data_IF_527939102756
#
_entry.id   IF_527939102756
#
_cell.length_a   1.000
_cell.length_b   1.000
_cell.length_c   1.000
_cell.angle_alpha   90.00
_cell.angle_beta   90.00
_cell.angle_gamma   90.00
#
_symmetry.space_group_name_H-M   'P 1'
#
loop_
_entity.id
_entity.type
_entity.pdbx_description
1 polymer ?
#
# COMPACT_ATOMS: atom_id res chain seq x y z
N UNK A 1 -3.99 -19.37 12.24
CA UNK A 1 -3.34 -18.09 12.20
C UNK A 1 -2.10 -18.45 11.29
N UNK A 2 -1.93 -18.15 10.27
CA UNK A 2 -0.54 -18.53 10.21
C UNK A 2 0.53 -17.92 10.37
N UNK A 3 1.69 -18.58 11.37
CA UNK A 3 2.77 -18.31 11.77
C UNK A 3 3.72 -18.29 10.93
N UNK A 4 4.34 -16.81 11.11
CA UNK A 4 5.90 -16.48 10.49
C UNK A 4 6.96 -17.84 10.78
N UNK A 5 6.96 -18.53 9.92
CA UNK A 5 7.64 -20.22 10.50
C UNK A 5 9.29 -19.81 10.15
N UNK A 6 9.68 -19.14 8.80
CA UNK A 6 11.09 -18.40 8.68
C UNK A 6 11.40 -16.92 9.07
N UNK A 7 12.48 -16.80 10.07
CA UNK A 7 12.81 -15.67 10.32
C UNK A 7 11.64 -15.11 11.15
N UNK A 8 10.92 -15.77 12.23
CA UNK A 8 10.25 -15.29 13.03
C UNK A 8 10.34 -14.13 14.06
N UNK A 9 11.64 -13.74 14.02
CA UNK A 9 12.38 -12.46 15.05
C UNK A 9 12.04 -11.18 14.25
N UNK A 10 11.75 -11.11 13.14
CA UNK A 10 11.32 -10.39 12.14
C UNK A 10 10.01 -10.31 11.92
N UNK A 11 8.97 -10.71 12.66
CA UNK A 11 7.25 -10.52 12.85
C UNK A 11 7.41 -9.77 13.64
N UNK A 12 6.29 -8.67 13.50
CA UNK A 12 6.02 -7.50 13.73
C UNK A 12 4.89 -7.91 14.82
N UNK A 13 4.54 -8.09 16.19
CA UNK A 13 3.12 -8.32 16.70
C UNK A 13 2.92 -7.05 17.15
N UNK A 14 3.15 -5.49 17.25
CA UNK A 14 2.67 -4.33 17.27
C UNK A 14 1.70 -3.94 16.15
N UNK A 15 0.67 -3.60 16.49
CA UNK A 15 -0.64 -2.95 15.48
C UNK A 15 0.06 -2.07 14.71
N UNK A 16 1.06 -0.99 15.81
CA UNK A 16 1.62 -0.08 15.30
C UNK A 16 2.59 -0.13 14.29
N UNK A 17 3.59 -1.52 13.95
CA UNK A 17 3.92 -1.70 13.05
C UNK A 17 3.70 -2.23 11.78
N UNK A 18 1.84 -2.67 12.27
CA UNK A 18 1.71 -2.77 10.64
C UNK A 18 0.76 -1.28 9.93
N UNK A 19 0.62 -0.59 10.86
CA UNK A 19 0.00 0.47 10.93
C UNK A 19 1.27 1.11 9.87
N UNK A 20 2.49 1.20 10.53
CA UNK A 20 3.65 2.01 9.83
C UNK A 20 3.64 1.67 8.59
N UNK A 21 3.66 0.33 7.76
CA UNK A 21 4.02 -0.05 6.51
C UNK A 21 2.69 0.14 6.31
N UNK A 22 1.23 -0.09 6.19
CA UNK A 22 0.29 0.41 5.27
C UNK A 22 0.16 2.00 5.09
N UNK A 23 1.27 2.88 6.17
CA UNK A 23 0.57 4.13 5.56
C UNK A 23 1.62 4.60 4.93
N UNK A 24 2.83 3.56 4.63
CA UNK A 24 3.80 4.36 4.13
C UNK A 24 4.15 4.05 2.77
N UNK A 25 2.99 3.49 1.73
CA UNK A 25 2.59 3.58 0.51
C UNK A 25 1.56 3.63 -0.30
N UNK A 26 1.07 4.09 -0.95
CA UNK A 26 -0.10 3.93 -1.40
C UNK A 26 -0.84 2.70 -2.78
N UNK A 27 0.06 2.03 -2.88
CA UNK A 27 -0.23 0.34 -3.44
C UNK A 27 0.39 -0.48 -3.03
N UNK A 28 -0.77 -1.33 -3.02
CA UNK A 28 -0.90 -2.79 -2.78
C UNK A 28 -1.51 -3.53 -3.51
N UNK A 29 -1.40 -5.09 -2.90
CA UNK A 29 -2.07 -5.73 -4.32
C UNK A 29 -3.64 -6.75 -3.52
N UNK A 30 -4.75 -6.66 -3.88
CA UNK A 30 -5.73 -7.21 -3.57
C UNK A 30 -5.51 -8.73 -4.52
N UNK A 31 -5.65 -9.94 -3.54
CA UNK A 31 -5.86 -11.49 -4.00
C UNK A 31 -6.69 -11.97 -3.59
N UNK A 32 -7.43 -12.68 -4.00
CA UNK A 32 -8.67 -13.87 -4.43
C UNK A 32 -8.65 -14.86 -4.84
N UNK A 33 -10.09 -15.37 -5.20
CA UNK A 33 -10.32 -16.28 -5.48
C UNK A 33 -11.78 -15.89 -6.55
N UNK A 34 -11.67 -16.08 -7.58
CA UNK A 34 -12.69 -15.67 -8.53
C UNK A 34 -13.17 -16.76 -9.59
N UNK A 35 -14.31 -17.40 -9.95
CA UNK A 35 -14.68 -18.46 -10.13
C UNK A 35 -13.61 -19.47 -10.46
N UNK A 36 -12.90 -20.03 -8.65
CA UNK A 36 -12.20 -21.10 -8.42
C UNK A 36 -10.39 -21.03 -9.07
N UNK A 37 -10.23 -19.38 -9.48
CA UNK A 37 -8.84 -19.36 -9.84
C UNK A 37 -8.56 -18.30 -8.97
N UNK A 38 -7.05 -18.39 -8.69
CA UNK A 38 -6.86 -16.63 -8.26
C UNK A 38 -6.63 -15.85 -9.04
N UNK A 39 -7.26 -14.79 -8.51
CA UNK A 39 -7.23 -13.24 -8.98
C UNK A 39 -6.40 -12.87 -8.20
N UNK A 40 -5.24 -11.69 -9.29
CA UNK A 40 -4.49 -10.99 -8.40
C UNK A 40 -4.43 -9.53 -9.23
N UNK A 41 -4.59 -8.71 -8.14
CA UNK A 41 -4.60 -6.71 -9.09
C UNK A 41 -4.01 -6.28 -8.01
N UNK A 42 -2.75 -5.24 -8.66
CA UNK A 42 -2.15 -3.85 -7.99
C UNK A 42 -3.06 -3.30 -7.90
N UNK A 43 -3.33 -2.43 -6.43
CA UNK A 43 -4.36 -1.12 -6.32
C UNK A 43 -4.14 -0.12 -5.90
N UNK A 44 -4.55 1.11 -6.30
CA UNK A 44 -4.29 2.49 -4.83
C UNK A 44 -5.20 1.80 -3.24
N UNK A 45 -4.73 2.24 -2.35
CA UNK A 45 -5.42 2.08 -1.27
C UNK A 45 -5.42 3.12 0.03
N UNK A 46 -6.30 3.02 0.78
CA UNK A 46 -5.74 3.86 1.66
C UNK A 46 -6.23 2.79 2.91
N UNK A 47 -5.80 3.30 4.41
CA UNK A 47 -6.22 3.20 5.14
C UNK A 47 -6.48 4.12 6.57
N UNK A 48 -7.65 3.39 6.52
CA UNK A 48 -8.88 3.85 7.59
C UNK A 48 -8.65 3.64 8.83
N UNK A 49 -8.27 3.52 10.21
CA UNK A 49 -8.22 2.85 11.19
C UNK A 49 -8.05 1.70 11.07
N UNK A 50 -8.95 1.03 11.20
CA UNK A 50 -9.24 -0.37 11.49
C UNK A 50 -9.41 -1.30 10.09
N UNK A 51 -9.24 0.04 8.54
CA UNK A 51 -9.85 -1.06 7.68
C UNK A 51 -9.08 -0.79 6.55
N UNK A 52 -8.77 -1.08 6.00
CA UNK A 52 -8.20 -0.86 4.22
C UNK A 52 -9.54 -0.60 3.44
N UNK A 53 -9.06 0.61 2.63
CA UNK A 53 -9.64 1.39 1.75
C UNK A 53 -9.63 1.11 0.50
N UNK A 54 -10.45 0.35 -0.81
CA UNK A 54 -10.33 0.21 -2.04
C UNK A 54 -10.99 0.50 -2.99
N UNK A 55 -10.78 1.20 -4.54
CA UNK A 55 -11.79 1.52 -5.34
C UNK A 55 -12.07 0.72 -6.71
N UNK A 56 -12.60 0.83 -7.45
CA UNK A 56 -12.47 -0.11 -8.68
C UNK A 56 -13.55 0.89 -9.53
N UNK A 57 -13.57 0.53 -10.70
CA UNK A 57 -14.79 0.68 -11.86
C UNK A 57 -16.10 -0.29 -11.51
N UNK A 58 -17.30 -0.10 -11.43
CA UNK A 58 -18.65 -0.99 -10.92
C UNK A 58 -18.49 -1.73 -12.61
N UNK A 59 -17.75 -1.38 -13.80
CA UNK A 59 -17.75 -2.11 -15.24
C UNK A 59 -16.76 -2.99 -14.57
N UNK A 60 -15.40 -3.51 -14.07
CA UNK A 60 -14.88 -4.26 -13.76
C UNK A 60 -15.34 -5.74 -12.59
N UNK A 61 -15.82 -6.65 -14.01
CA UNK A 61 -16.72 -7.87 -13.55
C UNK A 61 -16.18 -8.32 -12.09
N UNK A 62 -14.98 -9.03 -12.24
CA UNK A 62 -14.46 -9.96 -11.01
C UNK A 62 -14.62 -8.81 -9.91
N UNK A 63 -13.94 -7.66 -10.42
CA UNK A 63 -14.34 -6.94 -8.66
C UNK A 63 -15.37 -6.65 -8.31
N UNK A 64 -16.05 -6.81 -8.66
CA UNK A 64 -17.73 -6.33 -8.72
C UNK A 64 -18.40 -8.05 -7.32
N UNK A 65 -17.61 -8.99 -8.27
CA UNK A 65 -17.87 -10.68 -7.80
C UNK A 65 -17.38 -10.36 -6.18
N UNK A 66 -16.23 -9.91 -5.77
CA UNK A 66 -15.73 -9.95 -4.50
C UNK A 66 -15.63 -8.99 -4.08
N UNK A 67 -16.53 -7.68 -4.09
CA UNK A 67 -16.80 -6.87 -3.31
C UNK A 67 -18.04 -7.24 -2.58
N UNK A 68 -18.54 -8.62 -2.72
CA UNK A 68 -19.91 -8.74 -2.18
C UNK A 68 -19.41 -9.88 -0.62
N UNK A 69 -18.40 -9.55 -0.36
CA UNK A 69 -18.23 -10.64 0.91
C UNK A 69 -17.01 -11.88 0.65
N UNK A 70 -16.43 -11.97 -1.02
CA UNK A 70 -15.22 -12.78 -1.02
C UNK A 70 -14.04 -12.80 -0.06
N UNK A 71 -13.77 -13.93 0.49
CA UNK A 71 -12.31 -14.02 0.87
C UNK A 71 -11.12 -13.33 0.38
N UNK A 72 -10.35 -12.38 0.76
CA UNK A 72 -9.20 -11.77 -0.01
C UNK A 72 -7.93 -11.60 1.25
N UNK A 73 -7.16 -11.52 0.48
CA UNK A 73 -5.67 -10.90 1.24
C UNK A 73 -5.44 -9.75 0.42
N UNK A 74 -5.12 -8.87 1.23
CA UNK A 74 -4.24 -7.58 0.77
C UNK A 74 -3.27 -7.40 1.08
N UNK A 75 -1.64 -7.69 -0.31
CA UNK A 75 -0.66 -7.48 0.36
C UNK A 75 0.39 -6.29 0.32
N UNK A 76 1.11 -5.09 1.01
CA UNK A 76 2.19 -4.43 1.23
C UNK A 76 3.63 -4.80 0.80
N UNK A 77 4.52 -4.34 0.23
CA UNK A 77 5.94 -4.53 0.10
C UNK A 77 6.98 -3.80 -0.10
N UNK A 78 7.51 -3.14 0.27
CA UNK A 78 8.29 -2.21 0.04
C UNK A 78 9.94 -2.39 -0.03
N UNK A 79 10.56 -2.16 -0.56
CA UNK A 79 12.08 -2.39 -0.77
C UNK A 79 12.70 -1.25 -0.07
N UNK A 80 13.35 -1.35 0.76
CA UNK A 80 14.19 -0.43 1.29
C UNK A 80 15.52 -0.07 1.24
N UNK A 81 16.01 -1.46 1.11
CA UNK A 81 17.82 -1.20 0.74
C UNK A 81 17.82 -2.89 0.21
N UNK A 82 19.02 -3.27 -0.68
CA UNK A 82 19.82 -4.43 -0.75
C UNK A 82 21.13 -4.65 0.43
N UNK A 83 21.18 -5.79 0.82
CA UNK A 83 21.87 -6.18 1.43
C UNK A 83 23.16 -6.78 0.80
N UNK A 84 24.31 -6.40 0.41
CA UNK A 84 25.39 -7.62 0.17
C UNK A 84 25.86 -7.80 1.33
N UNK A 85 26.49 -9.20 1.27
CA UNK A 85 27.39 -10.12 2.04
C UNK A 85 28.48 -10.47 1.15
N UNK A 86 29.78 -10.90 2.01
CA UNK A 86 30.97 -11.45 1.22
C UNK A 86 30.55 -12.85 0.49
N UNK A 87 29.73 -13.30 0.63
CA UNK A 87 28.57 -13.99 0.27
C UNK A 87 27.23 -14.14 -0.71
N UNK A 88 27.05 -14.82 -1.85
CA UNK A 88 26.16 -14.71 -2.33
C UNK A 88 24.96 -15.58 -1.66
N UNK A 89 25.42 -16.67 -0.70
CA UNK A 89 24.33 -16.87 0.00
C UNK A 89 23.43 -15.96 1.38
N UNK A 90 24.47 -15.22 1.79
CA UNK A 90 24.09 -13.97 2.78
C UNK A 90 23.50 -12.51 2.48
N UNK A 91 23.41 -12.41 1.02
CA UNK A 91 22.89 -11.53 0.33
C UNK A 91 21.92 -11.48 0.29
N UNK A 92 21.15 -10.46 0.52
CA UNK A 92 19.18 -10.26 0.57
C UNK A 92 18.97 -8.65 0.30
N UNK A 93 17.64 -8.25 0.67
CA UNK A 93 17.33 -6.92 1.10
C UNK A 93 17.06 -6.87 2.15
N UNK A 94 16.86 -5.05 2.76
CA UNK A 94 16.23 -4.82 3.80
C UNK A 94 14.44 -4.80 3.35
N UNK A 95 13.93 -4.76 4.08
CA UNK A 95 11.98 -4.73 3.19
C UNK A 95 11.17 -4.97 4.42
N UNK A 96 10.17 -3.98 4.23
CA UNK A 96 8.36 -3.96 4.90
C UNK A 96 7.88 -4.70 4.05
N UNK A 97 6.77 -5.09 4.95
CA UNK A 97 5.75 -5.79 4.34
C UNK A 97 4.85 -6.20 5.18
N UNK A 98 3.48 -6.18 5.09
CA UNK A 98 2.09 -6.71 5.20
C UNK A 98 1.30 -7.26 4.66
N UNK A 99 0.44 -8.05 5.47
CA UNK A 99 -0.47 -9.13 4.76
C UNK A 99 -2.22 -9.18 5.90
N UNK A 100 -2.88 -7.97 5.03
CA UNK A 100 -4.19 -8.36 5.71
C UNK A 100 -5.01 -9.36 5.26
N UNK A 101 -5.45 -10.41 5.64
CA UNK A 101 -6.90 -10.85 5.48
C UNK A 101 -8.27 -10.85 6.15
N UNK A 102 -9.06 -11.29 5.07
CA UNK A 102 -10.28 -11.07 5.68
C UNK A 102 -11.53 -10.78 4.32
N UNK A 103 -12.82 -10.51 4.66
CA UNK A 103 -13.85 -10.36 3.33
C UNK A 103 -13.70 -8.78 2.91
N UNK A 104 -13.83 -8.84 1.68
CA UNK A 104 -14.58 -7.71 1.06
C UNK A 104 -15.71 -7.60 1.53
N UNK A 105 -15.79 -5.63 1.68
CA UNK A 105 -17.59 -5.13 1.91
C UNK A 105 -17.10 -4.14 1.10
N UNK A 106 -18.73 -4.17 0.52
CA UNK A 106 -18.95 -2.44 -0.39
C UNK A 106 -19.44 -1.42 0.54
N UNK A 107 -18.79 -0.80 0.34
CA UNK A 107 -19.20 0.68 0.64
C UNK A 107 -20.61 1.45 -0.15
N UNK A 108 -21.41 1.74 0.52
CA UNK A 108 -22.57 2.77 0.07
C UNK A 108 -23.18 4.20 0.49
N UNK A 109 -23.61 4.61 0.03
CA UNK A 109 -23.91 6.16 0.21
C UNK A 109 -22.98 7.16 0.79
N UNK A 110 -23.30 7.92 1.76
CA UNK A 110 -22.00 8.99 2.40
C UNK A 110 -20.74 8.16 3.02
N UNK A 111 -20.81 6.33 3.22
CA UNK A 111 -19.55 6.14 3.39
C UNK A 111 -18.87 5.79 1.77
N UNK A 112 -19.24 5.13 1.28
CA UNK A 112 -18.86 5.06 -0.27
C UNK A 112 -17.52 6.67 -0.31
N UNK A 113 -19.10 7.83 -0.44
CA UNK A 113 -17.80 9.38 -0.69
C UNK A 113 -17.40 9.60 0.15
N UNK A 114 -17.04 9.27 1.99
CA UNK A 114 -15.92 9.46 2.72
C UNK A 114 -14.61 8.35 2.34
N UNK A 115 -14.79 7.20 1.82
CA UNK A 115 -13.96 6.33 1.63
C UNK A 115 -12.85 7.21 -0.25
N UNK A 116 -13.98 7.37 -0.75
CA UNK A 116 -13.78 7.98 -1.88
C UNK A 116 -12.44 9.30 -1.83
N UNK A 117 -13.13 10.28 -0.96
CA UNK A 117 -12.32 11.42 -0.80
C UNK A 117 -10.98 11.07 0.10
N UNK A 118 -10.90 10.11 1.41
CA UNK A 118 -10.44 9.53 1.65
C UNK A 118 -9.12 9.22 1.11
N UNK A 119 -9.37 8.16 0.07
CA UNK A 119 -8.47 7.64 -1.25
C UNK A 119 -7.80 8.69 -1.54
N UNK A 120 -8.66 9.76 -1.96
CA UNK A 120 -7.98 10.88 -2.97
C UNK A 120 -7.05 11.69 -1.42
N UNK A 121 -7.22 11.83 -0.30
CA UNK A 121 -6.73 12.92 0.67
C UNK A 121 -4.92 11.57 0.70
N UNK A 122 -5.39 10.46 0.75
CA UNK A 122 -4.28 9.51 1.42
C UNK A 122 -3.25 9.75 0.21
N UNK A 123 -3.68 9.63 -1.29
CA UNK A 123 -2.57 9.51 -2.54
C UNK A 123 -2.14 11.25 -2.99
N UNK A 124 -2.77 12.42 -2.47
CA UNK A 124 -2.32 13.50 -2.91
C UNK A 124 -3.26 14.56 -1.09
N UNK A 125 -2.35 14.90 -0.61
CA UNK A 125 -2.98 15.23 0.97
C UNK A 125 -3.79 16.40 0.88
N UNK A 126 -4.65 16.52 1.26
CA UNK A 126 -5.91 17.36 1.37
C UNK A 126 -6.42 17.75 0.15
N UNK A 127 -6.44 17.15 -1.36
CA UNK A 127 -7.03 17.25 -2.67
C UNK A 127 -8.35 16.90 -2.64
N UNK A 128 -8.67 16.45 -1.66
CA UNK A 128 -10.70 16.59 -1.64
C UNK A 128 -10.93 18.10 -1.56
N UNK A 129 -10.80 18.81 -0.32
CA UNK A 129 -11.09 20.12 -0.50
C UNK A 129 -10.65 21.63 -1.14
N UNK A 130 -9.55 20.74 -2.38
CA UNK A 130 -8.94 21.31 -3.26
C UNK A 130 -10.26 21.45 -4.82
N UNK A 131 -10.93 20.88 -4.70
CA UNK A 131 -11.62 20.58 -6.15
C UNK A 131 -13.28 20.19 -5.77
N UNK A 132 -13.86 20.30 -6.60
CA UNK A 132 -15.27 19.80 -6.56
C UNK A 132 -15.67 18.63 -6.10
N UNK A 133 -16.67 18.14 -5.13
CA UNK A 133 -16.78 16.76 -4.99
C UNK A 133 -17.46 16.00 -5.67
N UNK A 134 -17.62 14.87 -5.67
CA UNK A 134 -17.96 14.27 -6.57
C UNK A 134 -19.65 14.17 -7.44
N UNK A 135 -19.64 13.85 -8.37
CA UNK A 135 -21.23 14.15 -9.03
C UNK A 135 -21.67 12.36 -8.95
N UNK A 136 -22.84 12.66 -9.12
CA UNK A 136 -24.11 11.41 -8.91
C UNK A 136 -23.16 10.42 -9.99
N UNK A 137 -23.25 10.46 -11.42
CA UNK A 137 -22.49 9.90 -12.35
C UNK A 137 -20.69 9.24 -12.06
N UNK A 138 -20.01 9.57 -11.43
CA UNK A 138 -18.93 9.45 -10.94
C UNK A 138 -19.22 8.30 -10.11
N UNK A 139 -19.78 8.85 -8.75
CA UNK A 139 -20.56 7.51 -7.92
C UNK A 139 -20.65 6.56 -8.55
N UNK A 140 -21.82 6.47 -9.37
CA UNK A 140 -22.31 5.15 -9.76
C UNK A 140 -21.25 4.55 -10.61
N UNK A 141 -20.64 4.94 -11.08
CA UNK A 141 -19.36 4.51 -12.10
C UNK A 141 -18.27 3.87 -11.49
N UNK A 142 -18.51 3.97 -9.43
CA UNK A 142 -17.36 3.96 -8.60
C UNK A 142 -17.38 2.89 -8.20
N UNK A 143 -16.88 1.68 -7.66
CA UNK A 143 -16.90 0.40 -6.83
C UNK A 143 -15.69 1.09 -5.95
N UNK A 144 -16.66 1.26 -4.09
CA UNK A 144 -15.97 1.86 -3.14
C UNK A 144 -15.93 0.33 -2.32
N UNK A 145 -14.88 0.20 -1.44
CA UNK A 145 -14.78 -1.22 -0.90
C UNK A 145 -13.85 -1.19 0.39
N UNK A 146 -14.27 -2.09 1.41
CA UNK A 146 -13.25 -2.24 2.58
C UNK A 146 -13.17 -3.63 2.70
N UNK A 147 -11.89 -3.88 3.40
CA UNK A 147 -11.28 -4.71 3.63
C UNK A 147 -10.75 -4.32 5.17
N UNK A 148 -11.69 -5.16 5.93
CA UNK A 148 -11.41 -4.84 7.88
C UNK A 148 -10.05 -5.46 8.40
N UNK A 149 -9.18 -4.67 9.18
CA UNK A 149 -7.81 -5.47 9.73
C UNK A 149 -8.19 -5.98 11.01
N UNK A 150 -9.00 -7.31 11.61
CA UNK A 150 -9.31 -7.78 12.65
C UNK A 150 -8.08 -8.55 12.98
N UNK A 151 -7.91 -8.48 14.20
CA UNK A 151 -7.21 -8.80 15.15
C UNK A 151 -6.66 -10.30 15.12
N UNK A 152 -5.18 -10.50 14.69
CA UNK A 152 -4.83 -12.16 14.06
C UNK A 152 -5.48 -12.42 12.85
N UNK A 153 -5.63 -11.34 11.84
CA UNK A 153 -6.01 -11.50 10.48
C UNK A 153 -5.25 -10.84 9.67
N UNK A 154 -4.09 -10.78 10.02
CA UNK A 154 -2.65 -9.89 9.53
C UNK A 154 -1.41 -10.06 10.41
N UNK A 155 -0.36 -10.46 9.21
CA UNK A 155 1.01 -10.08 9.40
C UNK A 155 1.57 -9.18 9.24
N UNK A 156 2.96 -8.81 10.05
CA UNK A 156 3.61 -7.35 9.23
C UNK A 156 5.37 -8.31 9.58
N UNK A 157 5.96 -7.95 8.46
CA UNK A 157 7.18 -8.01 8.78
C UNK A 157 8.49 -7.31 8.39
N UNK A 158 9.26 -6.84 8.90
CA UNK A 158 10.55 -5.53 9.35
C UNK A 158 11.62 -6.26 9.32
N UNK A 159 12.54 -6.11 8.01
CA UNK A 159 13.85 -6.59 7.97
C UNK A 159 15.24 -5.07 7.77
N UNK A 160 15.41 -4.83 8.50
CA UNK A 160 16.24 -3.42 8.59
C UNK A 160 17.60 -3.80 8.93
N UNK A 161 18.94 -4.97 8.66
CA UNK A 161 19.56 -4.74 9.01
C UNK A 161 20.96 -5.19 8.12
N UNK A 162 22.43 -5.09 8.86
CA UNK A 162 23.08 -4.83 7.88
C UNK A 162 23.30 -6.72 7.31
N UNK A 163 24.65 -6.93 6.96
CA UNK A 163 24.91 -8.51 6.42
C UNK A 163 25.75 -8.84 7.66
N UNK A 164 25.40 -10.24 7.56
CA UNK A 164 26.32 -10.80 8.72
C UNK A 164 27.84 -10.97 8.73
N UNK A 165 28.02 -10.44 10.07
CA UNK A 165 29.47 -10.50 10.18
C UNK A 165 30.67 -11.88 9.48
N UNK A 166 31.58 -11.57 8.40
CA UNK A 166 32.15 -13.31 7.60
C UNK A 166 32.79 -13.88 9.08
N UNK A 167 32.25 -15.22 8.18
CA UNK A 167 33.20 -16.07 9.27
C UNK A 167 34.90 -15.80 9.14
N UNK A 168 35.42 -15.68 8.58
CA UNK A 168 36.41 -15.53 7.83
C UNK A 168 37.05 -14.19 7.73
N UNK A 169 38.24 -13.44 7.10
CA UNK A 169 38.37 -12.28 6.77
C UNK A 169 38.28 -12.86 5.20
N UNK A 170 37.31 -12.16 4.43
CA UNK A 170 37.63 -12.47 2.72
C UNK A 170 37.79 -11.33 1.36
N UNK A 171 38.29 -10.08 2.64
CA UNK A 171 38.67 -9.01 1.53
C UNK A 171 37.39 -8.17 0.79
N UNK A 172 36.31 -9.03 1.03
CA UNK A 172 35.20 -8.72 0.12
C UNK A 172 34.70 -7.50 0.48
N UNK A 173 33.99 -6.46 0.07
CA UNK A 173 33.13 -5.37 0.38
C UNK A 173 32.00 -6.18 0.85
N UNK A 174 31.24 -5.93 2.08
CA UNK A 174 29.99 -6.14 2.60
C UNK A 174 29.09 -4.57 3.32
N UNK A 175 27.92 -4.37 3.15
CA UNK A 175 27.04 -3.04 3.30
C UNK A 175 25.95 -3.57 2.95
N UNK A 176 24.84 -2.30 3.16
CA UNK A 176 23.97 -2.01 2.43
C UNK A 176 23.78 -1.35 1.31
N UNK A 177 23.24 -1.18 0.08
CA UNK A 177 22.83 -0.20 -0.43
C UNK A 177 21.08 0.54 -0.16
N UNK A 178 20.96 1.83 0.31
CA UNK A 178 19.76 2.31 0.54
C UNK A 178 18.81 2.31 -0.83
N UNK A 179 17.37 2.16 -0.77
CA UNK A 179 16.56 2.56 -1.32
C UNK A 179 15.19 3.70 -0.97
N UNK A 180 15.03 4.72 -1.56
CA UNK A 180 14.31 5.36 -1.39
C UNK A 180 13.48 5.62 -2.37
N UNK A 181 12.03 5.72 -2.16
CA UNK A 181 10.96 6.56 -3.63
C UNK A 181 10.78 8.12 -2.39
N UNK A 182 11.14 9.21 -3.71
CA UNK A 182 10.98 10.01 -4.05
C UNK A 182 10.35 11.03 -4.62
N UNK A 183 9.06 11.77 -4.08
CA UNK A 183 8.58 12.65 -5.29
C UNK A 183 9.57 13.67 -5.79
N UNK A 184 9.33 13.99 -6.91
CA UNK A 184 10.29 15.15 -8.11
C UNK A 184 9.39 16.48 -8.25
N UNK A 185 9.98 17.12 -8.46
CA UNK A 185 9.41 18.53 -9.24
C UNK A 185 8.01 18.20 -10.12
N UNK A 186 7.03 18.38 -9.81
CA UNK A 186 5.22 18.52 -10.42
C UNK A 186 5.49 19.27 -11.53
N UNK A 187 5.30 18.12 -12.99
CA UNK A 187 5.01 18.45 -14.09
C UNK A 187 3.96 19.03 -14.65
N UNK A 188 3.38 20.28 -14.94
CA UNK A 188 2.21 20.79 -15.11
C UNK A 188 1.49 19.59 -16.52
N UNK A 189 0.42 19.43 -16.73
CA UNK A 189 -0.29 18.94 -17.86
C UNK A 189 -0.17 20.14 -18.80
N UNK A 190 -0.19 20.05 -20.31
CA UNK A 190 0.02 20.84 -21.60
C UNK A 190 -1.16 21.37 -21.51
N UNK A 191 -2.22 21.56 -21.09
CA UNK A 191 -3.68 22.46 -20.51
C UNK A 191 -3.64 23.52 -20.13
N UNK A 192 -2.60 23.16 -18.64
CA UNK A 192 -2.28 24.22 -17.54
C UNK A 192 -2.01 25.54 -18.15
N UNK A 193 -2.36 26.55 -18.03
CA UNK A 193 -1.76 27.79 -17.98
C UNK A 193 -0.81 28.06 -17.56
N UNK A 194 0.15 28.83 -18.05
CA UNK A 194 1.67 28.83 -17.42
C UNK A 194 1.81 29.47 -16.36
N UNK A 195 0.49 30.43 -15.79
CA UNK A 195 0.69 31.48 -14.70
C UNK A 195 -0.08 30.78 -13.34
N UNK A 196 -0.78 29.20 -13.75
CA UNK A 196 -1.24 28.13 -12.56
C UNK A 196 0.09 27.68 -11.64
N UNK A 197 0.30 28.28 -10.65
CA UNK A 197 1.19 27.62 -9.68
C UNK A 197 0.24 26.05 -9.44
N UNK A 198 1.12 25.12 -8.55
CA UNK A 198 0.64 23.96 -8.09
C UNK A 198 -0.30 24.39 -6.92
N UNK A 199 -0.91 23.44 -6.59
CA UNK A 199 -2.15 23.92 -5.63
C UNK A 199 -1.13 23.19 -4.48
N UNK A 200 -1.60 23.58 -2.92
CA UNK A 200 -1.06 23.08 -2.09
C UNK A 200 -0.91 21.81 -1.07
N UNK A 201 -1.72 20.85 -2.14
CA UNK A 201 -1.86 20.03 -2.03
C UNK A 201 -1.01 19.20 -2.67
N UNK A 202 -0.45 19.51 -3.83
CA UNK A 202 0.97 18.73 -4.94
C UNK A 202 2.00 19.21 -4.05
N UNK A 203 2.15 20.51 -3.46
CA UNK A 203 3.42 21.33 -2.99
C UNK A 203 3.72 20.38 -1.70
N UNK A 204 2.61 19.82 -1.18
CA UNK A 204 2.79 18.85 0.37
C UNK A 204 3.66 17.55 0.08
N UNK A 205 3.03 17.07 -1.03
CA UNK A 205 3.27 16.07 -1.69
C UNK A 205 4.81 15.95 -1.88
N UNK A 206 5.49 16.88 -2.37
CA UNK A 206 6.84 16.91 -2.90
C UNK A 206 7.81 17.30 -1.83
N UNK A 207 7.45 18.08 -1.12
CA UNK A 207 7.92 18.16 0.22
C UNK A 207 8.44 17.87 1.18
N UNK A 208 7.60 16.12 1.24
CA UNK A 208 7.45 15.19 2.08
C UNK A 208 6.55 15.19 2.81
N UNK A 209 6.07 13.84 3.49
CA UNK A 209 4.95 13.94 4.40
C UNK A 209 5.40 14.02 5.64
#
# INVERSE_FOLDING_TARGET
>A
MDRIRRYPDLAGTRRTDLDAVLDATAVGTLATVDDGLPWVVPMLYARDGDRIVLHGSTGAGALRHVADGAPAAFAVTMLDGIVVADTLFDSTANYRSAVVRGNLRRCAGDEAVRALDLMSDALVPGRSAEVRTHTKKELAATLAMVLPIEPGCWTVKVRDAPPPAPTADSGEWAGVVPLHTTARDPIPAPWVRAHVPPPDSVRRLVDGR
#
